data_IF_192033296132
#
_entry.id   IF_192033296132
#
_cell.length_a   1.000
_cell.length_b   1.000
_cell.length_c   1.000
_cell.angle_alpha   90.00
_cell.angle_beta   90.00
_cell.angle_gamma   90.00
#
_symmetry.space_group_name_H-M   'P 1'
#
loop_
_entity.id
_entity.type
_entity.pdbx_description
1 polymer ?
#
# COMPACT_ATOMS: atom_id res chain seq x y z
N UNK A 1 17.63 -3.74 7.05
CA UNK A 1 16.87 -4.53 7.21
C UNK A 1 16.40 -5.81 6.73
N UNK A 2 16.47 -6.97 6.80
CA UNK A 2 15.90 -8.39 6.37
C UNK A 2 14.76 -8.69 6.68
N UNK A 3 13.71 -8.05 5.80
CA UNK A 3 12.64 -8.72 5.71
C UNK A 3 12.63 -10.06 4.74
N UNK A 4 12.79 -11.50 6.07
CA UNK A 4 13.13 -12.91 5.58
C UNK A 4 11.59 -13.07 4.66
N UNK A 5 12.32 -13.67 3.64
CA UNK A 5 11.18 -14.25 2.75
C UNK A 5 10.83 -15.60 3.17
N UNK A 6 9.21 -15.43 3.61
CA UNK A 6 8.85 -16.69 3.59
C UNK A 6 7.30 -16.62 2.71
N UNK A 7 7.64 -16.33 1.29
CA UNK A 7 6.33 -16.97 0.92
C UNK A 7 6.64 -18.55 1.04
N UNK A 8 5.47 -19.27 1.50
CA UNK A 8 5.42 -20.71 0.83
C UNK A 8 4.79 -20.45 -0.29
N UNK A 9 5.38 -21.59 -1.23
CA UNK A 9 5.09 -21.46 -2.59
C UNK A 9 3.47 -22.39 -2.09
N UNK A 10 2.66 -21.70 -1.94
CA UNK A 10 1.14 -22.17 -2.13
C UNK A 10 1.48 -21.61 -3.34
N UNK A 11 0.66 -22.78 -3.90
CA UNK A 11 0.44 -22.34 -5.34
C UNK A 11 -0.74 -21.35 -5.22
N UNK A 12 -0.80 -20.56 -5.55
CA UNK A 12 -2.02 -19.52 -6.14
C UNK A 12 -2.56 -19.92 -7.02
N UNK A 13 -3.25 -20.20 -6.74
CA UNK A 13 -4.31 -20.41 -8.38
C UNK A 13 -4.90 -19.22 -8.28
N UNK A 14 -4.85 -18.44 -9.61
CA UNK A 14 -5.89 -17.25 -9.59
C UNK A 14 -7.24 -18.21 -10.39
N UNK A 15 -8.32 -17.41 -10.06
CA UNK A 15 -9.39 -17.57 -11.15
C UNK A 15 -9.57 -16.47 -11.89
N UNK A 16 -9.65 -16.24 -12.81
CA UNK A 16 -9.79 -14.93 -13.68
C UNK A 16 -11.06 -15.34 -14.94
N UNK A 17 -11.80 -13.93 -14.97
CA UNK A 17 -12.89 -14.21 -15.95
C UNK A 17 -12.33 -13.76 -16.96
N UNK A 18 -11.27 -13.01 -17.82
CA UNK A 18 -11.10 -12.60 -18.80
C UNK A 18 -12.01 -11.22 -18.87
N UNK A 19 -12.18 -10.73 -17.52
CA UNK A 19 -13.43 -9.54 -17.86
C UNK A 19 -12.50 -8.60 -16.84
N UNK A 20 -12.60 -7.28 -16.99
CA UNK A 20 -12.25 -6.37 -15.94
C UNK A 20 -12.73 -5.14 -15.94
N UNK A 21 -13.07 -4.60 -14.50
CA UNK A 21 -14.06 -3.63 -14.73
C UNK A 21 -13.17 -2.52 -13.86
N UNK A 22 -14.06 -1.30 -14.19
CA UNK A 22 -13.17 0.20 -13.64
C UNK A 22 -14.67 0.96 -12.80
N UNK A 23 -14.44 1.83 -12.04
CA UNK A 23 -15.79 2.81 -11.18
C UNK A 23 -15.70 4.21 -11.98
N UNK A 24 -16.55 4.67 -12.47
CA UNK A 24 -17.24 5.38 -13.43
C UNK A 24 -18.05 7.01 -12.72
N UNK A 25 -18.07 7.72 -13.06
CA UNK A 25 -18.92 9.34 -12.47
C UNK A 25 -20.06 9.29 -12.49
N UNK A 26 -20.40 8.20 -12.52
CA UNK A 26 -22.01 7.79 -12.64
C UNK A 26 -22.67 7.03 -11.94
N UNK A 27 -23.87 7.70 -11.26
CA UNK A 27 -24.88 6.92 -10.30
C UNK A 27 -25.01 5.69 -10.22
N UNK A 28 -24.66 5.04 -11.98
CA UNK A 28 -25.43 4.13 -11.79
C UNK A 28 -24.31 3.12 -13.07
N UNK A 29 -23.30 2.72 -12.89
CA UNK A 29 -22.43 1.72 -12.77
C UNK A 29 -20.79 1.94 -13.06
N UNK A 30 -20.02 0.13 -12.75
CA UNK A 30 -18.97 0.36 -13.22
C UNK A 30 -19.23 -0.22 -14.84
N UNK A 31 -17.99 0.32 -15.05
CA UNK A 31 -17.29 -0.02 -16.78
C UNK A 31 -16.74 -0.91 -17.04
N UNK A 32 -16.50 -1.37 -18.33
CA UNK A 32 -15.65 -2.50 -18.67
C UNK A 32 -14.39 -2.20 -18.84
N UNK A 33 -13.04 -2.20 -18.16
CA UNK A 33 -12.45 -1.74 -18.62
C UNK A 33 -11.24 -2.56 -19.59
N UNK A 34 -11.22 -3.85 -19.35
CA UNK A 34 -11.19 -4.88 -20.60
C UNK A 34 -11.65 -5.98 -20.21
N UNK A 35 -11.37 -6.41 -21.96
CA UNK A 35 -11.83 -7.85 -21.92
C UNK A 35 -11.53 -8.71 -23.14
N UNK A 36 -10.48 -9.67 -22.26
CA UNK A 36 -10.14 -10.53 -23.89
C UNK A 36 -10.52 -11.54 -24.64
N UNK A 37 -12.16 -11.82 -23.98
CA UNK A 37 -12.69 -12.79 -24.44
C UNK A 37 -13.61 -11.98 -25.56
N UNK A 38 -14.25 -10.70 -25.71
CA UNK A 38 -14.75 -9.96 -26.39
C UNK A 38 -14.91 -8.28 -26.05
N UNK A 39 -13.49 -7.71 -26.69
CA UNK A 39 -12.87 -6.48 -26.74
C UNK A 39 -14.22 -5.39 -27.36
N UNK A 40 -14.99 -5.95 -27.91
CA UNK A 40 -16.31 -4.86 -28.43
C UNK A 40 -17.32 -4.62 -26.94
N UNK A 41 -17.21 -5.24 -26.09
CA UNK A 41 -17.81 -4.63 -24.94
C UNK A 41 -17.20 -3.71 -23.94
N UNK A 42 -15.45 -3.93 -24.33
CA UNK A 42 -14.97 -1.84 -23.60
C UNK A 42 -15.48 -1.11 -23.42
N UNK A 43 -15.57 -0.51 -22.87
CA UNK A 43 -16.41 0.96 -22.34
C UNK A 43 -17.90 0.86 -22.04
N UNK A 44 -18.52 -0.48 -21.94
CA UNK A 44 -19.79 -0.83 -21.78
C UNK A 44 -19.99 -0.51 -20.01
N UNK A 45 -21.18 -0.29 -20.17
CA UNK A 45 -21.69 -0.28 -18.56
C UNK A 45 -22.29 -1.69 -18.21
N UNK A 46 -21.72 -1.77 -17.32
CA UNK A 46 -21.88 -3.35 -16.49
C UNK A 46 -23.22 -3.08 -15.45
N UNK A 47 -24.47 -2.92 -15.60
CA UNK A 47 -25.58 -2.77 -14.72
C UNK A 47 -26.37 -4.06 -13.77
N UNK A 48 -25.80 -5.08 -14.09
CA UNK A 48 -26.26 -6.14 -13.05
C UNK A 48 -25.25 -7.02 -13.44
N UNK A 49 -25.17 -7.99 -12.17
CA UNK A 49 -24.32 -9.15 -11.92
C UNK A 49 -25.12 -9.68 -11.63
N UNK A 50 -25.33 -11.52 -11.80
CA UNK A 50 -26.08 -12.44 -11.67
C UNK A 50 -27.78 -11.99 -11.34
N UNK A 51 -28.58 -11.14 -12.18
CA UNK A 51 -29.76 -10.47 -11.95
C UNK A 51 -29.26 -9.56 -10.76
N UNK A 52 -28.69 -8.83 -10.38
CA UNK A 52 -28.73 -8.35 -9.05
C UNK A 52 -27.76 -6.79 -9.65
N UNK A 53 -28.11 -5.57 -8.76
CA UNK A 53 -27.20 -4.16 -9.38
C UNK A 53 -25.69 -4.34 -8.95
N UNK A 54 -25.63 -4.26 -10.10
CA UNK A 54 -23.42 -4.40 -10.29
C UNK A 54 -23.31 -3.55 -9.05
N UNK A 55 -23.15 -2.40 -9.00
CA UNK A 55 -23.01 -1.55 -7.66
C UNK A 55 -23.14 -2.44 -6.07
N UNK A 56 -24.36 -3.15 -5.93
CA UNK A 56 -24.24 -3.83 -4.66
C UNK A 56 -23.52 -5.26 -4.45
N UNK A 57 -23.50 -5.94 -5.58
CA UNK A 57 -22.41 -6.91 -5.59
C UNK A 57 -21.28 -6.94 -5.21
N UNK A 58 -20.40 -5.85 -6.43
CA UNK A 58 -19.08 -5.00 -6.07
C UNK A 58 -18.92 -4.62 -4.67
N UNK A 59 -19.94 -3.47 -3.91
CA UNK A 59 -19.98 -3.10 -2.90
C UNK A 59 -19.88 -4.41 -2.01
N UNK A 60 -20.65 -5.27 -1.50
CA UNK A 60 -20.93 -6.79 -0.78
C UNK A 60 -19.77 -7.44 -0.81
N UNK A 61 -19.00 -7.67 -1.94
CA UNK A 61 -18.16 -8.32 -2.25
C UNK A 61 -16.37 -7.93 -1.44
N UNK A 62 -16.63 -6.25 -1.87
CA UNK A 62 -15.04 -5.24 -1.24
C UNK A 62 -15.28 -5.41 -0.02
N UNK A 63 -16.64 -5.35 0.37
CA UNK A 63 -16.65 -5.72 1.91
C UNK A 63 -16.61 -6.67 2.74
N UNK A 64 -16.75 -7.64 2.45
CA UNK A 64 -16.92 -8.98 2.98
C UNK A 64 -15.68 -9.93 2.31
N UNK A 65 -14.76 -9.77 1.18
CA UNK A 65 -13.88 -10.62 0.44
C UNK A 65 -12.46 -9.70 0.86
N UNK A 66 -12.49 -8.56 0.93
CA UNK A 66 -11.43 -7.47 0.60
C UNK A 66 -11.12 -7.12 2.24
N UNK A 67 -9.53 -7.31 2.51
CA UNK A 67 -9.36 -6.69 4.04
C UNK A 67 -7.97 -5.64 3.89
N UNK A 68 -7.86 -5.38 2.57
CA UNK A 68 -6.37 -4.21 2.81
C UNK A 68 -6.64 -3.37 3.10
N UNK A 69 -7.84 -2.72 3.62
CA UNK A 69 -7.74 -1.21 4.36
C UNK A 69 -9.32 -1.26 5.01
N UNK A 70 -9.23 -0.71 5.84
CA UNK A 70 -10.64 -0.17 6.94
C UNK A 70 -11.74 0.30 6.07
N UNK A 71 -10.88 1.39 5.51
CA UNK A 71 -11.89 2.46 4.01
C UNK A 71 -12.71 1.74 3.09
N UNK A 72 -13.75 1.38 3.36
CA UNK A 72 -14.49 0.57 2.21
C UNK A 72 -14.36 1.17 0.72
N UNK A 73 -13.86 2.65 0.56
CA UNK A 73 -14.08 2.84 -0.88
C UNK A 73 -11.96 2.80 -1.34
N UNK A 74 -11.52 2.38 -0.35
CA UNK A 74 -10.04 1.84 -0.93
C UNK A 74 -10.39 0.38 -1.03
N UNK A 75 -11.08 -0.57 -0.32
CA UNK A 75 -11.58 -2.05 -0.70
C UNK A 75 -12.25 -1.87 -1.99
N UNK A 76 -13.34 -1.11 -2.43
CA UNK A 76 -14.12 -0.61 -3.52
C UNK A 76 -13.41 -0.43 -4.41
N UNK A 77 -12.27 0.53 -4.73
CA UNK A 77 -11.01 0.89 -5.66
C UNK A 77 -10.65 -0.60 -5.90
N UNK A 78 -9.94 -1.89 -5.05
CA UNK A 78 -9.25 -2.69 -5.14
C UNK A 78 -10.09 -3.85 -5.72
N UNK A 79 -11.30 -3.49 -5.28
CA UNK A 79 -12.27 -4.59 -6.15
C UNK A 79 -12.08 -4.24 -8.08
N UNK A 80 -12.25 -3.64 -8.50
CA UNK A 80 -11.95 -2.87 -9.67
C UNK A 80 -10.76 -2.67 -9.94
N UNK A 81 -10.21 -2.99 -11.28
CA UNK A 81 -9.11 -2.60 -11.85
C UNK A 81 -9.19 -1.33 -12.29
N UNK A 82 -7.76 -0.53 -11.68
CA UNK A 82 -6.92 0.56 -12.28
C UNK A 82 -5.50 0.46 -12.88
N UNK A 83 -5.16 1.80 -13.14
CA UNK A 83 -3.84 1.31 -13.61
C UNK A 83 -2.38 1.87 -12.27
N UNK A 84 -2.00 1.03 -12.12
CA UNK A 84 -0.64 1.45 -11.57
C UNK A 84 0.50 1.07 -12.07
N UNK A 85 1.47 1.97 -11.58
CA UNK A 85 3.20 1.90 -12.08
C UNK A 85 3.64 0.71 -10.86
N UNK A 86 3.84 0.06 -11.63
CA UNK A 86 4.86 -1.91 -11.10
C UNK A 86 5.95 -2.60 -11.95
N UNK A 87 6.30 -2.92 -11.43
CA UNK A 87 8.03 -3.65 -11.97
C UNK A 87 8.26 -2.60 -13.45
N UNK A 88 8.36 -1.61 -12.92
CA UNK A 88 9.00 -0.25 -14.42
C UNK A 88 8.02 -0.02 -15.76
N UNK A 89 6.66 -0.46 -15.07
CA UNK A 89 5.75 -0.47 -16.29
C UNK A 89 4.14 -0.23 -15.83
N UNK A 90 3.28 0.20 -16.50
CA UNK A 90 1.98 0.31 -15.94
C UNK A 90 1.28 -1.13 -16.32
N UNK A 91 0.44 -1.93 -15.25
CA UNK A 91 -0.06 -2.88 -15.05
C UNK A 91 -1.52 -2.38 -14.52
N UNK A 92 -2.05 -3.06 -14.72
CA UNK A 92 -3.73 -3.17 -14.04
C UNK A 92 -3.20 -3.53 -12.58
N UNK A 93 -3.76 -2.81 -12.19
CA UNK A 93 -3.64 -2.90 -10.61
C UNK A 93 -5.22 -3.58 -9.90
N UNK A 94 -5.08 -4.22 -8.90
CA UNK A 94 -6.91 -4.30 -8.08
C UNK A 94 -7.51 -5.53 -8.92
N UNK A 95 -8.68 -5.87 -9.15
CA UNK A 95 -9.62 -6.43 -9.86
C UNK A 95 -9.92 -7.29 -9.06
N UNK A 96 -10.20 -7.58 -7.99
CA UNK A 96 -10.25 -8.80 -6.96
C UNK A 96 -11.66 -9.63 -7.04
N UNK A 97 -12.48 -8.44 -7.81
CA UNK A 97 -13.81 -8.76 -8.15
C UNK A 97 -13.80 -10.20 -9.15
N UNK A 98 -13.04 -10.02 -10.36
CA UNK A 98 -12.78 -10.53 -11.53
C UNK A 98 -11.47 -11.37 -11.50
N UNK A 99 -10.75 -11.09 -10.56
CA UNK A 99 -9.79 -12.23 -10.07
C UNK A 99 -9.29 -11.98 -8.75
N UNK A 100 -9.42 -13.79 -8.91
CA UNK A 100 -9.77 -14.31 -7.21
C UNK A 100 -8.69 -15.43 -7.03
N UNK A 101 -8.22 -15.27 -6.01
CA UNK A 101 -7.30 -16.24 -5.18
C UNK A 101 -7.68 -17.59 -4.85
N UNK A 102 -9.07 -17.29 -4.18
CA UNK A 102 -10.22 -18.33 -3.62
C UNK A 102 -11.34 -18.94 -4.75
N UNK A 103 -11.25 -20.21 -5.39
CA UNK A 103 -12.60 -21.03 -6.18
C UNK A 103 -13.31 -20.43 -5.63
N UNK A 104 -14.17 -19.50 -6.73
CA UNK A 104 -15.00 -19.19 -6.58
C UNK A 104 -16.91 -20.24 -6.13
N UNK A 105 -17.44 -20.30 -5.78
CA UNK A 105 -18.51 -21.26 -5.69
C UNK A 105 -19.45 -21.63 -6.62
N UNK A 106 -19.77 -20.43 -7.70
CA UNK A 106 -20.53 -20.48 -9.11
C UNK A 106 -19.15 -20.67 -9.81
N UNK A 107 -19.51 -21.64 -10.87
CA UNK A 107 -18.58 -21.38 -12.15
C UNK A 107 -18.97 -20.66 -12.95
N UNK A 108 -19.74 -19.75 -12.77
CA UNK A 108 -19.88 -18.29 -14.01
C UNK A 108 -20.75 -17.35 -13.13
N UNK A 109 -20.12 -16.46 -13.97
CA UNK A 109 -20.95 -14.84 -13.65
C UNK A 109 -21.93 -14.37 -14.85
N UNK A 110 -22.50 -13.89 -15.15
CA UNK A 110 -23.71 -13.41 -15.77
C UNK A 110 -23.62 -11.79 -15.69
N UNK A 111 -23.13 -11.05 -16.74
CA UNK A 111 -23.50 -9.62 -16.67
C UNK A 111 -24.73 -9.19 -17.80
N UNK A 112 -25.65 -8.14 -17.39
CA UNK A 112 -25.89 -7.45 -17.75
C UNK A 112 -25.15 -6.28 -18.36
N UNK A 113 -25.29 -6.15 -19.95
CA UNK A 113 -23.88 -5.48 -20.28
C UNK A 113 -25.11 -3.93 -21.06
N UNK A 114 -24.89 -2.50 -20.78
CA UNK A 114 -25.52 -1.97 -21.68
C UNK A 114 -24.18 -1.15 -22.37
N UNK A 115 -24.25 -1.42 -23.75
CA UNK A 115 -23.53 -0.66 -24.79
C UNK A 115 -24.13 0.36 -25.67
N UNK A 116 -23.99 1.66 -25.59
CA UNK A 116 -24.73 2.81 -26.28
C UNK A 116 -26.33 2.42 -26.47
N UNK A 117 -27.34 2.33 -25.32
CA UNK A 117 -28.66 1.67 -25.54
C UNK A 117 -28.87 0.65 -26.03
N UNK A 118 -27.92 -0.80 -26.07
CA UNK A 118 -28.01 -1.68 -26.66
C UNK A 118 -27.96 -2.43 -24.68
N UNK A 119 -28.56 -3.19 -24.89
CA UNK A 119 -28.52 -4.29 -23.38
C UNK A 119 -28.85 -5.57 -24.02
N UNK A 120 -27.87 -6.10 -23.65
CA UNK A 120 -27.36 -7.93 -23.60
C UNK A 120 -26.43 -8.54 -22.28
N UNK A 121 -27.01 -9.51 -22.21
CA UNK A 121 -26.32 -10.29 -21.38
C UNK A 121 -24.99 -11.33 -21.98
N UNK A 122 -24.04 -11.03 -21.04
CA UNK A 122 -22.87 -11.93 -21.34
C UNK A 122 -22.62 -12.98 -20.25
N UNK A 123 -22.22 -13.99 -19.91
CA UNK A 123 -22.01 -15.35 -18.86
C UNK A 123 -20.35 -15.53 -19.32
N UNK A 124 -19.47 -15.18 -18.23
CA UNK A 124 -18.19 -15.44 -18.00
C UNK A 124 -18.02 -16.43 -17.21
N UNK A 125 -17.22 -17.42 -17.68
CA UNK A 125 -16.59 -18.79 -16.90
C UNK A 125 -15.42 -18.16 -16.56
N UNK A 126 -14.93 -19.28 -15.15
CA UNK A 126 -13.49 -18.85 -14.37
C UNK A 126 -12.40 -19.94 -15.18
N UNK A 127 -11.78 -18.95 -15.85
CA UNK A 127 -10.35 -19.68 -16.28
C UNK A 127 -9.35 -19.80 -15.26
N UNK A 128 -8.46 -20.82 -15.08
CA UNK A 128 -7.42 -20.98 -14.43
C UNK A 128 -6.19 -20.61 -15.75
N UNK A 129 -5.31 -19.56 -15.48
CA UNK A 129 -4.38 -19.09 -16.13
C UNK A 129 -3.03 -20.13 -16.03
N UNK A 130 -2.81 -20.55 -17.35
CA UNK A 130 -2.26 -21.96 -17.87
C UNK A 130 -0.69 -21.44 -16.72
N UNK A 131 -0.09 -22.54 -16.20
CA UNK A 131 0.99 -22.23 -15.32
C UNK A 131 2.38 -22.38 -16.11
N UNK A 132 2.28 -22.34 -16.98
CA UNK A 132 3.63 -22.73 -18.09
C UNK A 132 4.40 -21.50 -18.20
N UNK A 133 4.06 -20.55 -18.01
CA UNK A 133 4.66 -19.31 -17.60
C UNK A 133 4.41 -18.00 -16.82
N UNK A 134 2.94 -18.21 -16.27
CA UNK A 134 2.75 -17.60 -15.36
C UNK A 134 2.74 -17.56 -13.82
N UNK A 135 4.02 -17.70 -12.95
CA UNK A 135 4.15 -17.44 -11.91
C UNK A 135 4.05 -16.31 -10.80
N UNK A 136 3.00 -15.35 -12.14
CA UNK A 136 3.21 -13.98 -12.31
C UNK A 136 1.87 -13.58 -12.32
N UNK A 137 1.13 -12.96 -11.00
CA UNK A 137 -0.27 -12.72 -11.29
C UNK A 137 -0.34 -12.06 -12.43
N UNK A 138 -1.55 -12.36 -13.15
CA UNK A 138 -1.98 -12.15 -15.04
C UNK A 138 -2.46 -10.67 -14.76
N UNK A 139 -2.35 -9.59 -13.55
CA UNK A 139 -1.99 -8.38 -13.43
C UNK A 139 -0.79 -7.59 -13.54
N UNK A 140 0.28 -8.39 -13.82
CA UNK A 140 1.72 -7.99 -14.49
C UNK A 140 1.86 -8.20 -15.58
N UNK A 141 0.92 -8.05 -16.22
CA UNK A 141 1.72 -8.10 -18.14
C UNK A 141 1.24 -6.42 -18.04
N UNK A 142 2.29 -6.25 -18.88
CA UNK A 142 2.08 -4.92 -19.00
C UNK A 142 0.71 -4.52 -20.22
N UNK A 143 0.34 -3.16 -19.31
CA UNK A 143 -0.76 -2.86 -19.78
C UNK A 143 -0.60 -1.62 -20.83
N UNK A 144 -1.16 -2.43 -22.21
CA UNK A 144 -0.48 -1.55 -23.78
C UNK A 144 -1.50 -0.26 -24.17
N UNK A 145 -1.54 1.15 -23.25
CA UNK A 145 -2.22 2.21 -23.59
C UNK A 145 -1.43 2.90 -24.88
N UNK A 146 -2.85 3.73 -25.71
CA UNK A 146 -2.33 4.64 -26.68
C UNK A 146 -1.81 5.82 -26.14
N UNK A 147 -1.80 6.23 -24.41
CA UNK A 147 -1.66 6.73 -24.18
C UNK A 147 -0.22 6.60 -23.42
N UNK A 148 0.38 5.08 -23.00
CA UNK A 148 1.63 4.98 -22.38
C UNK A 148 2.87 4.64 -23.42
N UNK A 149 3.90 5.27 -23.19
CA UNK A 149 4.73 4.45 -23.89
C UNK A 149 6.15 4.86 -23.24
N UNK A 150 7.39 4.48 -23.82
CA UNK A 150 8.75 4.51 -22.50
C UNK A 150 8.94 6.20 -22.05
N UNK A 151 8.28 7.02 -23.10
CA UNK A 151 8.82 8.33 -22.63
C UNK A 151 7.60 9.02 -22.19
N UNK A 152 6.65 8.70 -22.66
CA UNK A 152 5.03 9.45 -22.72
C UNK A 152 4.38 8.78 -21.67
N UNK A 153 3.53 9.43 -20.82
CA UNK A 153 2.21 9.23 -19.98
C UNK A 153 1.49 10.42 -20.41
N UNK A 154 0.12 9.79 -21.50
CA UNK A 154 -0.73 11.19 -21.84
C UNK A 154 0.01 12.31 -22.32
N UNK A 155 -0.14 13.47 -21.45
CA UNK A 155 0.87 14.32 -21.93
C UNK A 155 2.20 15.06 -21.25
N UNK A 156 2.40 13.61 -20.17
CA UNK A 156 3.43 14.21 -19.42
C UNK A 156 4.75 13.40 -20.25
N UNK A 157 5.93 14.37 -20.15
CA UNK A 157 7.34 14.09 -20.77
C UNK A 157 8.12 13.85 -19.48
N UNK A 158 8.87 12.56 -19.91
CA UNK A 158 9.63 11.90 -19.11
C UNK A 158 11.16 12.74 -19.13
N UNK A 159 11.38 13.25 -17.67
CA UNK A 159 12.89 13.66 -17.79
C UNK A 159 13.99 12.54 -17.02
N UNK A 160 13.30 11.95 -16.37
CA UNK A 160 14.30 11.28 -15.70
C UNK A 160 13.97 9.48 -15.53
N UNK A 161 14.58 8.82 -15.93
CA UNK A 161 14.37 7.21 -15.77
C UNK A 161 14.83 6.40 -14.68
N UNK A 162 14.72 6.23 -13.67
CA UNK A 162 15.64 5.78 -12.05
C UNK A 162 14.97 4.04 -12.04
N UNK A 163 15.40 3.51 -12.38
CA UNK A 163 15.01 1.64 -11.97
C UNK A 163 13.52 1.66 -11.43
N UNK A 164 13.66 1.82 -10.46
CA UNK A 164 12.15 1.70 -9.65
C UNK A 164 11.33 2.75 -9.92
N UNK A 165 11.72 3.53 -10.16
CA UNK A 165 10.87 4.99 -10.73
C UNK A 165 11.13 5.81 -12.15
N UNK A 166 9.89 6.61 -12.28
CA UNK A 166 10.26 7.58 -13.18
C UNK A 166 9.79 8.78 -12.88
N UNK A 167 10.78 10.04 -13.37
CA UNK A 167 10.36 11.70 -12.91
C UNK A 167 9.50 11.82 -14.48
N UNK A 168 8.40 12.48 -14.22
CA UNK A 168 7.96 13.57 -15.73
C UNK A 168 7.61 15.13 -15.11
N UNK A 169 7.54 15.45 -16.18
CA UNK A 169 6.92 16.93 -16.18
C UNK A 169 5.65 17.15 -16.94
N UNK A 170 5.01 17.63 -16.02
CA UNK A 170 3.05 17.59 -16.72
C UNK A 170 3.25 19.45 -16.69
N UNK A 171 2.91 20.18 -17.84
CA UNK A 171 2.67 21.42 -17.88
C UNK A 171 3.38 22.23 -16.93
N UNK A 172 3.32 22.53 -15.74
CA UNK A 172 4.18 23.21 -14.52
C UNK A 172 4.68 22.59 -13.59
N UNK A 173 3.74 21.52 -13.34
CA UNK A 173 4.51 20.58 -12.41
C UNK A 173 5.26 19.41 -12.33
N UNK A 174 5.51 18.51 -11.61
CA UNK A 174 6.07 17.38 -11.78
C UNK A 174 5.38 16.37 -11.07
N UNK A 175 5.96 15.22 -11.72
CA UNK A 175 5.32 13.82 -11.24
C UNK A 175 6.31 12.46 -11.41
N UNK A 176 6.19 12.11 -10.31
CA UNK A 176 7.09 10.81 -9.70
C UNK A 176 6.51 9.44 -9.70
N UNK A 177 6.87 8.57 -10.82
CA UNK A 177 6.26 7.02 -10.34
C UNK A 177 7.37 6.60 -10.00
N UNK A 178 6.68 5.53 -8.43
CA UNK A 178 7.62 4.66 -7.67
C UNK A 178 6.89 3.27 -8.10
N UNK A 179 7.50 2.42 -8.90
CA UNK A 179 7.18 1.02 -8.93
C UNK A 179 7.01 -0.11 -7.54
N UNK A 180 7.51 -0.08 -6.75
CA UNK A 180 7.86 -0.22 -5.69
C UNK A 180 9.15 0.26 -4.42
N UNK A 181 8.51 -0.10 -2.93
CA UNK A 181 9.51 0.54 -2.15
C UNK A 181 10.31 -0.73 -1.54
N UNK A 182 9.79 -1.55 -2.22
CA UNK A 182 10.56 -3.41 -1.76
C UNK A 182 12.02 -3.09 -2.14
N UNK A 183 13.25 -3.08 -1.54
CA UNK A 183 14.28 -3.09 -1.96
C UNK A 183 15.03 -4.21 -1.89
N UNK A 184 14.43 -5.12 -0.90
CA UNK A 184 14.34 -6.56 -0.65
C UNK A 184 15.68 -7.30 -2.03
N UNK A 185 16.48 -7.83 -1.90
CA UNK A 185 17.53 -8.84 -3.21
C UNK A 185 17.99 -7.39 -3.70
N UNK A 186 18.04 -6.26 -3.90
CA UNK A 186 19.43 -5.35 -4.28
C UNK A 186 20.41 -5.52 -3.62
N UNK A 187 21.43 -5.82 -3.95
CA UNK A 187 22.82 -5.35 -3.41
C UNK A 187 23.03 -4.04 -3.00
N UNK A 188 24.45 -3.33 -2.21
CA UNK A 188 24.70 -1.99 -1.63
C UNK A 188 24.80 -1.25 -2.84
N UNK A 189 25.37 -1.92 -4.42
CA UNK A 189 25.50 -0.96 -5.48
C UNK A 189 24.67 -0.56 -6.30
N UNK A 190 23.45 -1.59 -6.01
CA UNK A 190 22.27 -1.33 -6.78
C UNK A 190 21.42 -0.35 -6.00
N UNK A 191 21.31 -0.40 -5.18
CA UNK A 191 20.87 0.60 -3.61
C UNK A 191 20.94 1.53 -3.68
N UNK A 192 22.60 1.59 -3.64
CA UNK A 192 23.51 3.56 -4.16
C UNK A 192 23.03 3.71 -5.23
N UNK A 193 23.11 3.13 -6.19
CA UNK A 193 22.28 3.50 -7.44
C UNK A 193 21.30 4.43 -7.73
N UNK A 194 19.86 3.17 -7.27
CA UNK A 194 18.68 4.11 -7.24
C UNK A 194 18.44 5.12 -6.10
N UNK A 195 19.24 5.08 -4.93
CA UNK A 195 19.75 6.51 -4.39
C UNK A 195 19.65 7.14 -5.00
N UNK A 196 21.18 7.08 -5.67
CA UNK A 196 21.48 8.27 -6.17
C UNK A 196 20.46 8.49 -7.67
N UNK A 197 19.99 8.03 -8.21
CA UNK A 197 18.79 8.03 -8.72
C UNK A 197 18.03 8.73 -8.65
N UNK A 198 17.36 8.71 -7.63
CA UNK A 198 16.15 9.34 -7.03
C UNK A 198 16.44 10.88 -6.39
N UNK A 199 17.83 10.75 -5.77
CA UNK A 199 18.23 12.27 -5.52
C UNK A 199 18.90 13.16 -6.79
N UNK A 200 18.94 12.46 -7.93
CA UNK A 200 18.96 13.13 -9.29
C UNK A 200 17.54 13.59 -9.60
N UNK A 201 16.46 12.67 -9.83
CA UNK A 201 15.64 12.86 -10.06
C UNK A 201 14.17 13.63 -9.29
N UNK A 202 14.28 14.00 -7.94
CA UNK A 202 13.71 14.76 -6.72
C UNK A 202 14.85 15.97 -7.26
N UNK A 203 15.96 16.30 -7.50
CA UNK A 203 16.65 17.88 -8.32
C UNK A 203 16.02 18.04 -9.58
N UNK A 204 15.72 17.39 -10.47
CA UNK A 204 14.95 17.73 -11.40
C UNK A 204 13.78 18.24 -11.12
N UNK A 205 13.10 17.78 -10.18
CA UNK A 205 11.83 18.65 -9.60
C UNK A 205 12.11 19.13 -8.66
N UNK A 206 12.85 19.97 -8.48
CA UNK A 206 12.98 20.62 -6.71
C UNK A 206 12.22 21.96 -6.49
N UNK A 207 11.70 22.26 -7.71
CA UNK A 207 10.87 23.52 -7.93
C UNK A 207 9.38 22.68 -7.93
N UNK A 208 9.32 22.10 -8.37
CA UNK A 208 8.28 21.01 -8.22
C UNK A 208 7.64 20.68 -7.16
N UNK A 209 6.17 20.70 -6.41
CA UNK A 209 5.99 20.15 -5.28
C UNK A 209 5.67 17.96 -5.79
N UNK A 210 6.57 17.71 -4.87
CA UNK A 210 6.25 16.24 -4.99
C UNK A 210 5.87 15.72 -2.87
N UNK A 211 5.11 14.50 -3.55
CA UNK A 211 4.12 13.62 -2.29
C UNK A 211 5.01 12.59 -2.98
N UNK A 212 5.59 12.01 -1.29
CA UNK A 212 6.32 10.58 -1.06
C UNK A 212 6.28 9.77 0.09
N UNK A 213 6.19 8.22 0.05
CA UNK A 213 5.70 7.35 0.90
C UNK A 213 6.93 7.81 1.46
N UNK A 214 6.78 6.43 2.69
CA UNK A 214 7.81 6.91 4.33
C UNK A 214 9.00 6.35 3.61
N UNK A 215 9.18 5.33 2.71
CA UNK A 215 10.46 4.71 2.68
C UNK A 215 11.21 5.96 2.24
N UNK A 216 10.77 6.57 1.16
CA UNK A 216 11.33 7.55 0.54
C UNK A 216 11.30 8.94 1.22
N UNK A 217 10.34 9.51 2.37
CA UNK A 217 11.04 10.29 2.93
C UNK A 217 12.35 9.77 3.94
N UNK A 218 12.75 8.83 4.70
CA UNK A 218 13.72 8.66 4.73
C UNK A 218 14.74 8.48 4.42
N UNK A 219 14.87 8.21 3.09
CA UNK A 219 15.68 8.33 2.13
C UNK A 219 16.37 9.42 1.55
N UNK A 220 15.06 10.74 1.84
CA UNK A 220 15.38 11.81 1.29
C UNK A 220 15.75 12.79 2.69
N UNK A 221 15.54 12.24 4.02
CA UNK A 221 15.52 12.68 5.19
C UNK A 221 15.97 11.95 5.98
N UNK A 222 16.95 11.21 6.16
CA UNK A 222 17.73 10.49 6.92
C UNK A 222 17.57 10.26 8.51
N UNK A 223 17.54 11.75 8.98
CA UNK A 223 17.63 12.19 10.30
C UNK A 223 15.93 12.13 10.53
N UNK A 224 15.09 11.49 9.76
CA UNK A 224 13.83 12.38 10.20
C UNK A 224 12.99 11.52 11.60
N UNK A 225 12.65 11.32 12.30
CA UNK A 225 11.26 10.29 12.82
C UNK A 225 10.19 10.83 12.12
N UNK A 226 9.49 9.73 12.12
CA UNK A 226 8.93 9.99 10.85
C UNK A 226 7.53 9.90 11.72
N UNK A 227 7.02 9.04 12.76
CA UNK A 227 5.77 8.73 13.75
C UNK A 227 6.12 7.90 14.66
N UNK A 228 5.43 8.47 15.90
CA UNK A 228 5.47 7.94 17.55
C UNK A 228 4.72 6.45 17.18
N UNK A 229 5.34 5.18 18.13
CA UNK A 229 4.96 3.84 17.68
C UNK A 229 5.17 3.37 19.09
N UNK A 230 4.54 2.46 19.55
CA UNK A 230 4.31 1.90 20.96
C UNK A 230 4.21 0.36 20.45
N UNK A 231 4.49 -1.01 21.10
CA UNK A 231 4.61 -2.23 21.21
C UNK A 231 3.63 -2.74 21.95
N UNK A 232 2.43 -3.69 21.60
CA UNK A 232 1.58 -4.27 22.50
C UNK A 232 2.58 -4.92 23.68
N UNK A 233 1.99 -5.07 24.81
CA UNK A 233 2.70 -5.94 25.74
C UNK A 233 1.81 -7.20 26.25
N UNK A 234 2.61 -8.48 25.77
CA UNK A 234 1.45 -9.60 26.09
C UNK A 234 3.24 -10.71 26.25
N UNK A 235 2.98 -11.79 26.87
CA UNK A 235 3.81 -12.80 27.40
C UNK A 235 4.91 -13.12 26.13
N UNK A 236 4.63 -13.27 24.89
CA UNK A 236 5.11 -13.08 23.77
C UNK A 236 6.17 -11.95 23.10
N UNK A 237 5.70 -10.59 23.30
CA UNK A 237 6.51 -9.80 22.76
C UNK A 237 7.40 -9.21 23.89
N UNK A 238 7.08 -9.35 25.56
CA UNK A 238 8.11 -9.44 26.51
C UNK A 238 9.51 -10.33 26.77
N UNK A 239 8.96 -11.61 26.11
CA UNK A 239 9.82 -12.78 25.85
C UNK A 239 10.89 -12.37 24.78
N UNK A 240 10.42 -11.49 23.72
CA UNK A 240 11.22 -11.17 22.49
C UNK A 240 11.81 -10.09 23.06
N UNK A 241 11.00 -9.13 23.21
CA UNK A 241 11.97 -7.59 23.56
C UNK A 241 13.08 -8.34 24.99
N UNK A 242 13.43 -8.78 25.77
CA UNK A 242 14.31 -9.16 26.57
C UNK A 242 15.50 -10.24 26.11
N UNK A 243 14.92 -10.93 25.43
CA UNK A 243 16.08 -11.83 24.54
C UNK A 243 16.63 -11.71 23.52
N UNK A 244 15.65 -10.55 22.45
CA UNK A 244 16.59 -9.58 21.48
C UNK A 244 17.49 -8.72 21.78
N UNK A 245 16.96 -7.86 22.78
CA UNK A 245 17.93 -6.77 23.60
C UNK A 245 19.03 -7.21 24.31
N UNK A 246 19.03 -8.42 24.68
CA UNK A 246 20.35 -8.89 25.40
C UNK A 246 21.47 -9.29 24.05
N UNK A 247 20.87 -10.07 23.08
CA UNK A 247 21.71 -10.43 21.69
C UNK A 247 22.07 -9.18 21.23
N UNK A 248 21.48 -7.96 21.43
CA UNK A 248 22.03 -6.24 20.95
C UNK A 248 22.02 -6.09 19.40
N UNK A 249 20.96 -7.00 19.11
CA UNK A 249 20.87 -7.16 17.31
C UNK A 249 19.99 -5.37 17.10
N UNK A 250 20.46 -4.29 16.85
CA UNK A 250 20.36 -3.10 16.91
C UNK A 250 19.10 -2.68 15.80
N UNK A 251 18.27 -2.67 15.56
CA UNK A 251 17.09 -2.01 14.04
C UNK A 251 16.25 -3.24 14.27
N UNK A 252 16.42 -4.38 15.13
CA UNK A 252 15.13 -4.84 15.16
C UNK A 252 13.76 -4.22 16.24
N UNK A 253 12.96 -4.78 15.71
CA UNK A 253 11.67 -4.55 16.01
C UNK A 253 11.61 -4.71 17.64
N UNK A 254 11.97 -5.53 18.31
CA UNK A 254 11.74 -6.12 19.85
C UNK A 254 13.28 -5.34 21.03
N UNK A 255 14.46 -4.68 19.73
CA UNK A 255 15.05 -4.20 20.84
C UNK A 255 15.09 -2.76 21.01
N UNK A 256 15.00 -2.43 22.64
CA UNK A 256 14.68 -0.86 23.27
C UNK A 256 16.14 -0.50 22.42
N UNK A 257 16.65 -0.64 22.00
CA UNK A 257 17.79 0.43 21.45
C UNK A 257 17.43 0.93 19.98
N UNK A 258 17.02 -0.16 19.04
CA UNK A 258 16.47 0.62 17.82
C UNK A 258 15.01 1.77 18.43
N UNK A 259 15.08 2.66 19.70
CA UNK A 259 14.10 3.22 19.22
C UNK A 259 14.62 4.14 20.54
N UNK A 260 13.87 5.62 19.75
CA UNK A 260 14.71 7.04 20.65
C UNK A 260 13.01 7.46 21.36
N UNK A 261 13.40 7.36 22.42
CA UNK A 261 12.14 7.94 23.46
C UNK A 261 11.62 9.51 23.47
N UNK A 262 10.30 9.46 22.86
CA UNK A 262 9.43 10.88 23.04
C UNK A 262 9.53 11.72 24.16
N UNK A 263 9.78 11.12 25.08
CA UNK A 263 9.90 12.09 25.80
C UNK A 263 11.65 12.64 26.32
N UNK A 264 12.45 11.54 26.33
CA UNK A 264 14.02 11.92 26.70
C UNK A 264 14.75 12.23 25.53
N UNK A 265 13.67 12.54 24.36
CA UNK A 265 14.85 12.08 22.71
C UNK A 265 16.23 12.05 22.88
N UNK A 266 16.18 10.24 23.72
CA UNK A 266 17.22 10.24 23.54
C UNK A 266 17.43 8.10 23.38
N UNK A 267 18.05 7.82 23.26
CA UNK A 267 17.85 5.98 23.48
C UNK A 267 17.18 5.49 24.54
N UNK A 268 16.71 4.24 24.94
CA UNK A 268 16.31 4.07 26.30
C UNK A 268 17.28 3.15 27.49
N UNK A 269 17.62 3.28 28.10
CA UNK A 269 18.42 3.14 29.11
C UNK A 269 18.48 1.31 29.50
N UNK A 270 16.97 0.84 29.85
CA UNK A 270 17.26 -0.58 30.00
C UNK A 270 15.68 -1.03 28.93
N UNK A 271 15.48 -2.12 29.16
CA UNK A 271 14.38 -3.07 29.02
C UNK A 271 13.17 -2.77 29.58
N UNK A 272 13.32 -2.30 31.13
CA UNK A 272 12.63 -2.08 31.68
C UNK A 272 11.79 -0.70 31.08
N UNK A 273 12.89 0.24 31.03
CA UNK A 273 12.08 1.85 30.48
C UNK A 273 11.60 1.70 29.43
N UNK A 274 11.79 0.86 28.71
CA UNK A 274 11.04 0.82 27.31
C UNK A 274 9.88 -0.05 27.27
N UNK A 275 9.75 -1.17 27.86
CA UNK A 275 8.32 -1.99 28.32
C UNK A 275 7.44 -1.01 29.47
N UNK A 276 8.25 -0.03 30.10
CA UNK A 276 7.05 0.96 30.77
C UNK A 276 6.06 0.06 31.75
N UNK A 277 5.13 1.36 31.60
CA UNK A 277 4.01 0.71 32.26
C UNK A 277 2.24 1.36 31.97
N UNK A 278 2.38 2.07 30.31
CA UNK A 278 1.50 2.88 30.18
C UNK A 278 0.68 1.05 29.54
N UNK A 279 -0.91 1.55 30.17
CA UNK A 279 -2.24 0.91 30.37
C UNK A 279 -3.01 1.40 29.14
N UNK A 280 -3.61 1.10 28.05
CA UNK A 280 -4.57 2.02 27.58
C UNK A 280 -6.37 1.11 27.49
N UNK A 281 -7.33 1.25 27.32
CA UNK A 281 -8.33 1.14 26.60
C UNK A 281 -8.50 0.77 25.39
N UNK A 282 -8.47 -0.29 24.94
CA UNK A 282 -8.67 -0.70 23.61
C UNK A 282 -9.64 -1.59 23.38
N UNK A 283 -10.84 -1.27 22.36
CA UNK A 283 -12.12 -2.10 21.82
C UNK A 283 -12.98 -2.94 23.34
N UNK A 284 -12.73 -2.01 24.78
CA UNK A 284 -13.26 -2.32 25.62
C UNK A 284 -12.38 -3.34 26.83
N UNK A 285 -10.94 -3.72 26.28
CA UNK A 285 -9.89 -4.17 27.33
C UNK A 285 -8.95 -3.02 27.78
N UNK A 286 -7.90 -3.79 29.01
CA UNK A 286 -7.43 -2.91 29.38
C UNK A 286 -5.93 -3.54 28.63
N UNK A 287 -5.30 -2.91 27.72
CA UNK A 287 -4.35 -3.43 26.85
C UNK A 287 -2.96 -2.49 27.47
N UNK A 288 -1.36 -3.47 27.71
CA UNK A 288 -0.48 -2.75 27.87
C UNK A 288 0.47 -2.20 26.48
N UNK A 289 0.76 -1.43 26.17
CA UNK A 289 2.25 -1.12 25.19
C UNK A 289 3.49 -0.51 26.26
N UNK A 290 4.56 -0.36 25.20
CA UNK A 290 5.67 0.12 25.78
C UNK A 290 5.51 1.53 25.98
N UNK A 291 6.69 1.94 26.23
CA UNK A 291 6.42 3.34 25.83
C UNK A 291 6.89 3.99 24.80
N UNK A 292 6.02 4.86 24.25
CA UNK A 292 6.19 5.89 22.74
C UNK A 292 7.36 6.19 22.60
N UNK A 293 7.66 5.57 21.31
CA UNK A 293 8.90 6.20 20.68
C UNK A 293 9.05 6.45 19.30
N UNK A 294 10.14 7.06 18.64
CA UNK A 294 10.43 6.88 17.43
C UNK A 294 11.32 5.79 16.77
N UNK A 295 10.61 4.83 16.12
CA UNK A 295 12.02 3.97 15.18
C UNK A 295 13.41 4.79 14.74
N UNK A 296 14.36 4.05 15.19
CA UNK A 296 15.89 5.14 15.31
C UNK A 296 15.99 3.56 13.49
N UNK A 297 15.35 3.60 12.62
CA UNK A 297 15.74 3.07 11.39
C UNK A 297 17.01 3.95 10.36
N UNK A 298 17.59 4.93 11.04
CA UNK A 298 18.06 5.87 10.49
C UNK A 298 19.94 5.05 10.50
N UNK A 299 19.65 3.93 11.13
CA UNK A 299 21.06 3.44 10.99
C UNK A 299 21.48 2.44 9.59
N UNK A 300 20.47 1.84 9.39
CA UNK A 300 20.37 1.52 7.22
C UNK A 300 20.44 2.42 6.76
N UNK A 301 19.57 3.82 6.96
CA UNK A 301 20.27 4.86 5.64
C UNK A 301 21.96 5.62 5.82
N UNK A 302 22.58 5.41 6.91
CA UNK A 302 23.04 6.25 7.67
C UNK A 302 24.91 5.91 6.23
N UNK A 303 24.64 4.50 5.76
CA UNK A 303 25.21 4.19 4.73
C UNK A 303 25.26 4.89 3.63
N UNK A 304 23.82 5.85 3.28
CA UNK A 304 24.20 5.75 2.51
C UNK A 304 24.32 7.36 2.00
N UNK A 305 24.84 7.50 0.41
CA UNK A 305 24.69 9.48 0.10
C UNK A 305 23.57 10.22 0.93
N UNK A 306 24.42 11.47 1.63
CA UNK A 306 23.72 12.34 2.54
C UNK A 306 22.96 13.07 1.23
N UNK A 307 21.88 12.96 1.39
CA UNK A 307 21.15 14.23 -0.05
C UNK A 307 21.20 15.43 0.30
N UNK A 308 21.14 15.96 -0.92
CA UNK A 308 21.30 17.52 -0.95
C UNK A 308 20.22 17.97 0.01
N UNK A 309 20.13 19.86 0.08
CA UNK A 309 19.29 20.16 1.26
C UNK A 309 18.07 20.49 -0.23
N UNK A 310 16.89 20.33 0.00
CA UNK A 310 15.99 20.41 -0.42
C UNK A 310 15.21 21.31 -0.42
N UNK A 311 14.26 22.47 -1.18
CA UNK A 311 13.50 23.47 -0.80
C UNK A 311 12.56 23.02 0.48
N UNK A 312 12.06 21.88 0.59
CA UNK A 312 11.13 21.02 1.45
C UNK A 312 11.76 20.54 2.57
N UNK A 313 11.24 20.75 3.15
CA UNK A 313 11.39 20.87 5.38
C UNK A 313 10.35 18.80 5.31
N UNK A 314 11.13 18.66 6.23
CA UNK A 314 10.26 17.15 6.94
C UNK A 314 8.75 16.79 7.59
N UNK A 315 8.57 18.01 7.45
CA UNK A 315 7.33 18.32 8.11
C UNK A 315 6.54 18.55 6.87
N UNK A 316 6.47 18.66 5.67
CA UNK A 316 6.25 19.21 4.83
C UNK A 316 5.67 17.73 3.67
N UNK A 317 6.28 16.87 4.32
CA UNK A 317 6.17 14.94 3.69
C UNK A 317 5.35 14.42 4.75
N UNK A 318 5.10 14.91 5.83
CA UNK A 318 4.21 13.85 6.45
C UNK A 318 2.57 14.49 6.42
N UNK A 319 2.09 13.90 5.11
CA UNK A 319 0.76 14.02 4.46
C UNK A 319 -0.31 13.93 5.05
N UNK A 320 -0.27 12.65 6.32
CA UNK A 320 -1.45 12.57 7.30
C UNK A 320 -1.23 13.86 8.18
N UNK A 321 -0.51 14.27 8.48
CA UNK A 321 -0.41 15.56 9.04
C UNK A 321 -0.24 16.97 8.94
N UNK A 322 0.01 17.28 7.87
CA UNK A 322 0.57 18.62 6.97
C UNK A 322 -0.84 19.42 6.41
N UNK A 323 -1.53 20.44 6.52
CA UNK A 323 -2.54 20.84 5.82
C UNK A 323 -2.51 21.44 4.56
N UNK A 324 -1.86 20.41 3.71
CA UNK A 324 -1.92 20.29 2.33
C UNK A 324 -3.45 20.06 1.77
N UNK A 325 -3.74 20.43 0.57
CA UNK A 325 -5.31 19.93 -0.71
C UNK A 325 -4.53 18.46 -0.96
N UNK A 326 -5.56 17.93 -0.51
CA UNK A 326 -5.71 16.96 -0.64
C UNK A 326 -6.70 15.69 -1.81
N UNK A 327 -5.97 15.03 -2.89
CA UNK A 327 -7.07 14.25 -3.90
C UNK A 327 -7.22 13.51 -3.64
N UNK A 328 -8.81 12.53 -3.81
CA UNK A 328 -8.59 10.89 -3.78
C UNK A 328 -9.11 10.67 -5.16
N UNK A 329 -9.12 9.70 -5.45
CA UNK A 329 -9.29 9.23 -6.90
C UNK A 329 -10.31 7.90 -6.84
N UNK A 330 -11.47 7.27 -7.26
CA UNK A 330 -12.08 6.42 -7.04
C UNK A 330 -13.22 6.54 -5.99
N UNK A 331 -13.42 5.45 -5.57
CA UNK A 331 -14.59 5.34 -4.23
C UNK A 331 -16.02 5.40 -4.71
N UNK A 332 -16.97 5.08 -3.64
CA UNK A 332 -18.31 5.01 -3.98
C UNK A 332 -18.95 7.05 -4.35
N UNK A 333 -19.26 7.49 -5.33
CA UNK A 333 -19.81 8.68 -5.56
C UNK A 333 -20.97 8.86 -3.82
N UNK A 334 -20.42 10.27 -3.80
CA UNK A 334 -20.86 10.97 -2.17
C UNK A 334 -20.27 10.30 -0.92
N UNK A 335 -19.56 9.44 -0.98
CA UNK A 335 -18.66 8.64 0.32
C UNK A 335 -17.72 9.52 0.77
N UNK A 336 -17.19 10.22 1.74
CA UNK A 336 -15.58 10.66 1.94
C UNK A 336 -15.20 9.32 1.53
N UNK A 337 -13.67 9.40 1.14
CA UNK A 337 -12.45 8.61 0.89
C UNK A 337 -11.31 9.43 1.64
N UNK A 338 -10.93 8.67 2.69
CA UNK A 338 -9.53 8.35 3.35
C UNK A 338 -8.57 9.00 2.49
N UNK A 339 -7.52 9.98 2.23
CA UNK A 339 -6.58 10.05 1.30
C UNK A 339 -5.13 9.47 2.17
N UNK A 340 -5.17 9.48 3.66
CA UNK A 340 -4.06 8.17 4.28
C UNK A 340 -5.06 7.54 4.90
N UNK A 341 -4.16 6.40 4.74
CA UNK A 341 -5.01 4.95 5.48
C UNK A 341 -3.13 4.72 6.20
N UNK A 342 -2.71 5.12 7.24
CA UNK A 342 -1.56 4.55 7.55
C UNK A 342 -2.19 3.27 8.09
N UNK A 343 -1.48 1.96 7.31
CA UNK A 343 -1.09 1.02 8.43
C UNK A 343 -0.20 1.27 9.41
N UNK A 344 0.48 1.76 9.95
CA UNK A 344 1.62 2.52 10.09
C UNK A 344 1.79 1.50 11.38
N UNK A 345 1.16 0.80 11.98
CA UNK A 345 1.42 -0.66 12.77
C UNK A 345 2.09 -1.62 12.29
N UNK A 346 2.70 -2.32 12.61
CA UNK A 346 4.00 -3.66 12.97
C UNK A 346 3.00 -4.56 12.60
N UNK A 347 1.99 -5.55 11.26
CA UNK A 347 1.45 -6.80 11.63
C UNK A 347 3.11 -7.72 11.51
N UNK A 348 2.77 -8.30 12.42
CA UNK A 348 3.48 -9.90 12.32
C UNK A 348 2.34 -11.05 11.71
N UNK A 349 3.05 -12.21 11.14
CA UNK A 349 2.49 -13.02 11.21
C UNK A 349 2.87 -14.28 12.44
N UNK A 350 1.95 -15.39 12.15
CA UNK A 350 2.65 -16.67 12.86
C UNK A 350 3.51 -17.10 12.37
N UNK A 351 3.90 -17.30 11.34
CA UNK A 351 5.32 -17.83 10.06
C UNK A 351 6.24 -16.85 10.74
N UNK A 352 6.36 -15.51 10.84
CA UNK A 352 7.63 -14.69 10.80
C UNK A 352 7.73 -15.20 12.47
N UNK A 353 6.43 -15.07 13.45
CA UNK A 353 7.26 -15.45 14.73
C UNK A 353 7.65 -16.78 14.88
N UNK A 354 6.81 -17.96 14.51
CA UNK A 354 7.43 -19.27 14.44
C UNK A 354 8.95 -19.56 14.16
N UNK A 355 9.58 -18.47 13.06
CA UNK A 355 10.73 -18.30 12.41
C UNK A 355 11.87 -17.73 13.18
N UNK A 356 11.24 -16.50 13.85
CA UNK A 356 11.97 -16.21 14.88
C UNK A 356 12.57 -17.02 16.27
N UNK A 357 11.19 -17.21 16.79
CA UNK A 357 11.28 -18.79 17.78
C UNK A 357 12.71 -19.69 17.56
N UNK A 358 12.42 -20.23 16.36
CA UNK A 358 13.54 -21.15 16.04
C UNK A 358 15.15 -20.60 16.01
N UNK A 359 15.27 -19.29 15.69
CA UNK A 359 16.64 -18.80 15.91
C UNK A 359 17.29 -18.22 17.21
N UNK A 360 16.23 -18.26 18.41
CA UNK A 360 16.61 -18.06 19.52
C UNK A 360 16.57 -19.02 20.48
N UNK A 361 17.74 -19.88 21.09
CA UNK A 361 17.40 -20.92 21.91
C UNK A 361 16.51 -20.87 23.10
N UNK A 362 16.37 -19.77 23.61
CA UNK A 362 15.68 -19.13 25.17
C UNK A 362 14.60 -18.99 24.96
N UNK A 363 13.89 -18.94 23.34
CA UNK A 363 12.48 -18.66 22.87
C UNK A 363 11.83 -20.24 22.72
N UNK A 364 12.65 -21.69 22.95
CA UNK A 364 11.91 -22.57 22.93
C UNK A 364 10.86 -22.67 23.48
N UNK A 365 11.25 -22.43 24.60
CA UNK A 365 9.80 -22.70 25.61
C UNK A 365 8.45 -22.09 25.05
N UNK A 366 8.77 -21.19 24.67
CA UNK A 366 7.36 -20.14 24.01
C UNK A 366 6.96 -20.86 22.42
N UNK A 367 8.02 -21.41 21.81
CA UNK A 367 7.94 -22.03 20.49
C UNK A 367 6.65 -23.31 20.68
N UNK A 368 6.72 -23.99 22.11
CA UNK A 368 6.16 -25.48 22.14
C UNK A 368 4.67 -24.88 22.49
N UNK A 369 4.64 -24.05 23.19
CA UNK A 369 2.98 -23.10 23.09
C UNK A 369 1.88 -21.98 22.52
N UNK A 370 3.01 -21.89 21.44
CA UNK A 370 2.36 -21.24 19.86
C UNK A 370 2.42 -22.31 18.94
N UNK A 371 2.34 -23.68 19.04
CA UNK A 371 2.22 -24.50 17.93
C UNK A 371 0.96 -23.73 17.16
N UNK A 372 1.14 -23.57 16.56
CA UNK A 372 0.20 -23.18 15.38
C UNK A 372 -0.18 -24.62 14.09
N UNK A 373 -0.46 -24.98 13.43
CA UNK A 373 -0.81 -25.72 12.67
C UNK A 373 -0.42 -24.80 11.46
N UNK A 374 0.82 -25.77 10.54
CA UNK A 374 1.33 -25.21 9.47
C UNK A 374 0.65 -24.95 8.36
N UNK A 375 -0.68 -25.09 8.10
CA UNK A 375 -1.66 -24.68 7.49
C UNK A 375 -2.48 -23.54 7.76
N UNK A 376 -2.34 -22.56 8.82
CA UNK A 376 -2.44 -21.45 9.36
C UNK A 376 -1.94 -20.65 10.11
N UNK A 377 -1.90 -19.23 8.93
CA UNK A 377 -1.22 -18.38 9.27
C UNK A 377 -2.15 -16.88 10.13
N UNK A 378 -1.53 -17.00 10.83
CA UNK A 378 -2.58 -16.13 11.80
C UNK A 378 -1.65 -14.47 12.02
N UNK A 379 -2.55 -13.15 11.46
CA UNK A 379 -1.62 -11.77 11.16
C UNK A 379 -2.06 -11.43 12.37
N UNK A 380 -0.91 -10.60 13.26
CA UNK A 380 -2.39 -9.41 14.16
C UNK A 380 -0.83 -8.50 14.42
N UNK A 381 -1.83 -7.33 14.60
CA UNK A 381 -1.03 -5.73 15.22
C UNK A 381 -0.31 -5.93 16.23
N UNK A 382 0.87 -5.88 16.30
CA UNK A 382 2.02 -5.21 17.11
C UNK A 382 2.53 -4.50 17.94
N UNK A 383 2.69 -3.55 17.18
CA UNK A 383 2.71 -2.17 17.02
C UNK A 383 1.33 -1.32 16.87
N UNK A 384 1.37 0.12 17.37
CA UNK A 384 0.40 1.13 17.14
C UNK A 384 1.39 2.50 16.49
N UNK A 385 0.91 3.07 15.55
CA UNK A 385 1.52 3.78 15.23
C UNK A 385 0.78 5.19 15.67
N UNK A 386 1.18 6.35 15.73
CA UNK A 386 0.46 7.44 16.19
C UNK A 386 0.64 8.80 15.84
N UNK A 387 -0.34 9.81 15.97
CA UNK A 387 -0.16 10.94 15.11
C UNK A 387 0.97 11.77 15.83
N UNK A 388 1.57 12.73 15.37
CA UNK A 388 2.87 13.96 15.49
C UNK A 388 1.36 15.53 16.04
N UNK A 389 0.99 15.36 15.89
CA UNK A 389 -0.17 16.21 16.14
C UNK A 389 -1.01 16.23 17.38
N UNK A 390 -1.68 15.03 17.59
CA UNK A 390 -2.67 14.24 18.31
C UNK A 390 -1.74 13.00 18.76
N UNK A 391 -0.83 12.99 20.01
CA UNK A 391 -0.17 11.84 20.57
C UNK A 391 -1.06 10.68 20.88
N UNK A 392 -2.56 10.67 20.87
CA UNK A 392 -3.13 9.87 21.44
C UNK A 392 -4.16 8.90 20.60
N UNK A 393 -4.18 9.90 18.81
CA UNK A 393 -4.73 9.65 18.17
C UNK A 393 -3.63 8.68 17.12
N UNK A 394 -4.39 6.79 17.23
CA UNK A 394 -4.08 6.02 16.76
C UNK A 394 -3.97 6.20 15.13
N UNK A 395 -2.87 6.62 14.38
CA UNK A 395 -3.19 6.30 12.55
C UNK A 395 -3.85 5.44 11.96
N UNK A 396 -3.68 4.25 12.74
CA UNK A 396 -4.69 2.89 11.83
C UNK A 396 -6.12 3.14 11.72
N UNK A 397 -6.76 3.85 13.19
CA UNK A 397 -7.68 3.91 13.35
C UNK A 397 -8.74 5.70 12.96
N UNK A 398 -7.28 6.12 12.24
CA UNK A 398 -7.62 7.55 11.79
C UNK A 398 -8.62 7.64 10.56
N UNK A 399 -9.79 8.25 10.59
CA UNK A 399 -10.12 9.10 8.89
C UNK A 399 -10.04 10.12 8.47
N UNK A 400 -8.65 10.65 7.29
CA UNK A 400 -8.72 11.39 7.14
C UNK A 400 -8.86 11.65 5.23
N UNK A 401 -10.55 12.78 6.19
CA UNK A 401 -11.00 12.85 4.64
C UNK A 401 -10.22 13.62 4.06
N UNK A 402 -10.13 13.46 2.57
CA UNK A 402 -9.31 13.76 1.51
C UNK A 402 -10.59 14.76 0.88
N UNK A 403 -9.95 16.45 0.48
CA UNK A 403 -10.48 17.61 0.30
C UNK A 403 -11.61 17.51 -0.92
N UNK A 404 -10.98 16.82 -1.79
CA UNK A 404 -11.69 16.74 -3.17
C UNK A 404 -11.30 15.02 -3.19
N UNK A 405 -12.45 14.40 -4.18
CA UNK A 405 -12.21 13.31 -4.76
C UNK A 405 -12.44 12.70 -6.51
N UNK A 406 -11.52 12.37 -7.03
CA UNK A 406 -11.72 12.24 -8.41
C UNK A 406 -12.53 11.16 -8.50
N UNK A 407 -13.33 11.05 -9.52
CA UNK A 407 -13.45 9.39 -10.34
C UNK A 407 -12.53 9.15 -11.67
N UNK A 408 -12.84 8.15 -12.18
CA UNK A 408 -12.27 8.17 -13.46
C UNK A 408 -13.51 7.89 -14.29
N UNK A 409 -12.96 8.46 -15.84
CA UNK A 409 -13.87 8.22 -16.64
C UNK A 409 -13.31 7.47 -17.80
N UNK A 410 -13.39 7.28 -18.82
CA UNK A 410 -13.19 6.55 -20.31
C UNK A 410 -11.91 6.98 -20.48
N UNK A 411 -11.01 8.07 -20.24
CA UNK A 411 -9.74 8.58 -20.82
C UNK A 411 -9.38 8.16 -19.31
N UNK A 412 -9.51 8.75 -18.27
CA UNK A 412 -8.92 8.89 -16.87
C UNK A 412 -8.66 7.72 -16.25
N UNK A 413 -9.21 6.31 -17.35
CA UNK A 413 -9.13 5.18 -16.57
C UNK A 413 -7.67 4.59 -17.38
N UNK A 414 -7.76 4.84 -18.64
CA UNK A 414 -6.17 4.66 -19.43
C UNK A 414 -5.40 5.59 -19.63
N UNK A 415 -5.78 6.37 -19.05
CA UNK A 415 -4.65 7.67 -19.09
C UNK A 415 -4.57 8.52 -17.94
N UNK A 416 -3.20 8.18 -17.12
CA UNK A 416 -3.15 8.43 -15.85
C UNK A 416 -2.93 9.83 -15.71
N UNK A 417 -2.17 10.54 -16.88
CA UNK A 417 -2.20 11.73 -16.68
C UNK A 417 -3.15 13.01 -16.86
N UNK A 418 -4.56 11.99 -17.15
CA UNK A 418 -5.66 13.12 -17.15
C UNK A 418 -6.04 13.33 -15.58
N UNK A 419 -6.02 12.33 -14.74
CA UNK A 419 -5.96 12.66 -13.38
C UNK A 419 -5.38 13.14 -12.49
N UNK A 420 -3.84 13.81 -13.20
CA UNK A 420 -2.60 14.55 -12.76
C UNK A 420 -2.83 15.96 -12.95
N UNK A 421 -3.90 16.03 -14.07
CA UNK A 421 -4.55 16.95 -14.42
C UNK A 421 -5.38 17.44 -13.78
N UNK A 422 -6.50 16.66 -13.25
CA UNK A 422 -7.57 17.29 -13.02
C UNK A 422 -7.36 17.52 -11.26
N UNK A 423 -5.80 16.90 -10.78
CA UNK A 423 -6.27 17.08 -8.90
C UNK A 423 -4.94 18.04 -8.95
N UNK A 424 -4.40 18.80 -10.23
CA UNK A 424 -3.54 19.58 -10.56
C UNK A 424 -4.64 20.71 -10.39
N UNK A 425 -5.57 20.96 -10.81
CA UNK A 425 -6.90 22.12 -10.60
C UNK A 425 -7.39 22.12 -9.81
N UNK A 426 -7.18 21.27 -8.53
CA UNK A 426 -7.67 21.36 -7.56
C UNK A 426 -7.00 22.03 -6.24
N UNK A 427 -5.79 21.27 -6.79
CA UNK A 427 -4.51 22.18 -5.25
C UNK A 427 -4.48 23.41 -5.47
N UNK A 428 -4.28 24.17 -7.03
CA UNK A 428 -4.37 25.63 -7.46
C UNK A 428 -5.43 26.63 -6.77
N UNK A 429 -6.92 25.85 -6.32
CA UNK A 429 -7.69 26.33 -6.09
C UNK A 429 -7.82 27.14 -4.71
N UNK A 430 -6.64 26.66 -3.53
CA UNK A 430 -6.42 27.18 -2.31
C UNK A 430 -5.25 28.23 -2.23
#
# INVERSE_FOLDING_TARGET
MSYNRFASPEFSYYFYQGFSMYSVIRPDGTQVFDDIIDPSTIDCQVTHIDDKPAIDVITEFARNNISNSRDLNVRFNTALASLGYGNSDFIIYGQYFSLRQKLPTDPTISYTLNCSDKIFNITREWIVPNSGSIKIDPTLKAYNSSYINETLVGNASLIFDAIFSRFYTLQDFGVVLISTEDTTGLNIGELNRFLTNMIVGFKLLADKAVIVADYIIKLLFPNINIFPEDIKITDVSTAFIEEISNADVVGDLFNYRSYTSTIKNNSFDSINEFIGNNTYTRGGAQVKFTTKAFRNDSLNFQILPVPPKFPWTEENMRLAEVNVPTVSVGGFPNNKFSFASCSGGTVLSSDTISAALNNYQNLSNLASRLTLSQDLTLRFVCAEVYSINNPDEVMDFSFRQADYQLYYDEQSARDPSSLWLQAEQYIKKR
#
